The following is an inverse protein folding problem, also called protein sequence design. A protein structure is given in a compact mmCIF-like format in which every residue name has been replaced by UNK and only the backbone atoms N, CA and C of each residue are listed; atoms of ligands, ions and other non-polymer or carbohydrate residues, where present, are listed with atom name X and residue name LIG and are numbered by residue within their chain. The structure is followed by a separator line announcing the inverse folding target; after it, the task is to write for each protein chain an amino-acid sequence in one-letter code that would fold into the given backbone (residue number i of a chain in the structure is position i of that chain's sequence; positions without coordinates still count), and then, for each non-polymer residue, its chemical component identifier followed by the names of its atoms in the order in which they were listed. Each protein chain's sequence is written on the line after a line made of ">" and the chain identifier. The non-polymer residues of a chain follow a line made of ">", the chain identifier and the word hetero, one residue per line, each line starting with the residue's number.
data_IF_959186200895
#
_entry.id   IF_959186200895
#
_cell.length_a   1.000
_cell.length_b   1.000
_cell.length_c   1.000
_cell.angle_alpha   90.00
_cell.angle_beta   90.00
_cell.angle_gamma   90.00
#
_symmetry.space_group_name_H-M   'P 1'
#
loop_
_entity.id
_entity.type
_entity.pdbx_description
1 polymer ?
#
# COMPACT_ATOMS: atom_id res chain seq x y z
N UNK A 1 -35.39 -18.78 -29.65
CA UNK A 1 -33.93 -19.37 -28.93
C UNK A 1 -34.37 -18.97 -27.74
N UNK A 2 -33.71 -20.19 -26.90
CA UNK A 2 -34.34 -20.76 -25.30
C UNK A 2 -34.18 -19.64 -24.27
N UNK A 3 -35.21 -19.93 -23.61
CA UNK A 3 -35.26 -18.83 -22.36
C UNK A 3 -34.15 -19.08 -21.36
N UNK A 4 -33.51 -20.85 -21.08
CA UNK A 4 -32.75 -21.26 -20.86
C UNK A 4 -31.09 -20.36 -21.14
N UNK A 5 -30.81 -20.02 -22.36
CA UNK A 5 -29.91 -19.20 -22.57
C UNK A 5 -29.58 -17.61 -22.36
N UNK A 6 -30.68 -17.33 -21.90
CA UNK A 6 -30.84 -16.40 -21.13
C UNK A 6 -31.07 -16.18 -19.95
N UNK A 7 -31.47 -16.94 -19.31
CA UNK A 7 -31.11 -17.01 -18.11
C UNK A 7 -29.50 -17.10 -17.32
N UNK A 8 -29.11 -18.48 -18.21
CA UNK A 8 -27.31 -18.69 -17.83
C UNK A 8 -26.72 -16.88 -18.42
N UNK A 9 -27.47 -16.17 -19.17
CA UNK A 9 -26.27 -15.00 -19.31
C UNK A 9 -26.82 -14.32 -18.47
N UNK A 10 -27.74 -14.47 -17.59
CA UNK A 10 -28.37 -13.24 -17.08
C UNK A 10 -27.71 -13.39 -15.58
N UNK A 11 -27.43 -14.49 -14.95
CA UNK A 11 -26.89 -15.27 -13.64
C UNK A 11 -25.34 -15.51 -14.30
N UNK A 12 -24.78 -15.47 -15.39
CA UNK A 12 -23.57 -14.87 -15.47
C UNK A 12 -22.91 -12.96 -15.43
N UNK A 13 -24.15 -12.15 -15.66
CA UNK A 13 -23.94 -11.34 -15.59
C UNK A 13 -23.98 -10.23 -14.60
N UNK A 14 -24.95 -11.03 -13.74
CA UNK A 14 -25.18 -10.91 -12.10
C UNK A 14 -23.95 -11.27 -11.56
N UNK A 15 -22.94 -11.90 -11.63
CA UNK A 15 -22.10 -12.61 -10.84
C UNK A 15 -20.64 -11.82 -10.88
N UNK A 16 -20.70 -11.41 -12.62
CA UNK A 16 -19.75 -10.49 -13.23
C UNK A 16 -19.91 -8.42 -12.57
N UNK A 17 -21.00 -8.65 -12.70
CA UNK A 17 -21.74 -6.92 -11.87
C UNK A 17 -20.84 -7.19 -10.12
N UNK A 18 -21.67 -8.21 -9.49
CA UNK A 18 -20.84 -7.91 -8.04
C UNK A 18 -19.61 -8.44 -8.17
N UNK A 19 -18.66 -9.07 -9.40
CA UNK A 19 -17.34 -9.22 -9.72
C UNK A 19 -16.63 -7.27 -9.56
N UNK A 20 -17.34 -6.31 -9.95
CA UNK A 20 -17.00 -5.15 -10.62
C UNK A 20 -17.96 -4.14 -9.98
N UNK A 21 -19.02 -4.35 -8.79
CA UNK A 21 -19.05 -3.55 -7.95
C UNK A 21 -18.75 -2.52 -7.15
N UNK A 22 -18.22 -1.18 -7.34
CA UNK A 22 -17.45 -0.18 -7.06
C UNK A 22 -16.40 -0.52 -5.68
N UNK A 23 -17.46 -1.41 -4.76
CA UNK A 23 -16.32 -2.01 -3.78
C UNK A 23 -15.04 -3.06 -4.01
N UNK A 24 -15.13 -3.50 -5.41
CA UNK A 24 -14.14 -4.36 -6.05
C UNK A 24 -12.53 -3.99 -5.26
N UNK A 25 -11.83 -4.20 -4.46
CA UNK A 25 -10.36 -3.43 -4.18
C UNK A 25 -10.26 -2.48 -2.99
N UNK A 26 -11.09 -2.27 -2.69
CA UNK A 26 -11.17 -1.80 -1.03
C UNK A 26 -10.84 -3.02 0.13
N UNK A 27 -11.33 -3.80 -0.16
CA UNK A 27 -10.27 -5.22 0.90
C UNK A 27 -9.99 -5.69 -0.04
N UNK A 28 -8.88 -6.63 0.24
CA UNK A 28 -8.05 -7.45 0.30
C UNK A 28 -7.53 -8.67 1.32
N UNK A 29 -8.23 -9.86 0.83
CA UNK A 29 -8.43 -10.84 2.09
C UNK A 29 -7.29 -12.10 1.38
N UNK A 30 -6.47 -12.48 2.67
CA UNK A 30 -5.42 -13.07 2.83
C UNK A 30 -5.38 -14.45 3.22
N UNK A 31 -5.28 -15.24 2.61
CA UNK A 31 -5.47 -16.78 3.69
C UNK A 31 -4.04 -17.57 3.68
N UNK A 32 -4.20 -18.28 4.41
CA UNK A 32 -2.58 -19.19 4.73
C UNK A 32 -3.28 -20.84 4.71
N UNK A 33 -3.05 -21.41 4.19
CA UNK A 33 -2.56 -22.90 4.58
C UNK A 33 -2.24 -23.64 5.31
N UNK A 34 -3.15 -23.66 6.74
CA UNK A 34 -2.75 -24.41 8.37
C UNK A 34 -1.34 -25.06 8.01
N UNK A 35 -0.76 -26.21 7.22
CA UNK A 35 0.11 -27.06 7.27
C UNK A 35 1.10 -26.80 6.51
N UNK A 36 1.20 -26.37 4.88
CA UNK A 36 1.75 -25.96 4.07
C UNK A 36 2.79 -24.34 3.75
N UNK A 37 1.77 -23.45 4.66
CA UNK A 37 2.06 -22.17 5.12
C UNK A 37 1.85 -21.56 3.58
N UNK A 38 1.69 -22.21 2.69
CA UNK A 38 1.65 -21.44 1.20
C UNK A 38 0.00 -20.23 1.20
N UNK A 39 0.27 -19.02 0.67
CA UNK A 39 -0.63 -17.76 0.92
C UNK A 39 -1.18 -17.98 -0.60
N UNK A 40 -2.39 -17.40 -0.37
CA UNK A 40 -3.60 -16.80 -1.53
C UNK A 40 -4.03 -15.16 -1.09
N UNK A 41 -3.93 -14.64 -2.07
CA UNK A 41 -4.96 -13.40 -2.39
C UNK A 41 -6.38 -13.81 -2.57
N UNK A 42 -7.00 -12.76 -2.21
CA UNK A 42 -8.59 -12.89 -2.72
C UNK A 42 -9.24 -11.24 -2.36
N UNK A 43 -9.74 -11.13 -3.83
CA UNK A 43 -10.84 -9.67 -3.34
C UNK A 43 -12.04 -10.11 -3.03
N UNK A 44 -12.45 -11.51 -2.60
CA UNK A 44 -13.90 -11.44 -1.88
C UNK A 44 -13.72 -12.58 -0.54
N UNK A 45 -14.24 -11.88 -0.03
CA UNK A 45 -15.07 -12.67 1.39
C UNK A 45 -14.68 -14.61 1.37
N UNK A 46 -14.77 -14.96 0.21
CA UNK A 46 -14.87 -16.41 0.19
C UNK A 46 -14.13 -16.80 -0.62
N UNK A 47 -13.17 -17.57 -0.53
CA UNK A 47 -12.29 -18.55 -1.70
C UNK A 47 -13.08 -18.97 -2.59
N UNK A 48 -12.61 -18.50 -3.83
CA UNK A 48 -13.16 -19.03 -4.99
C UNK A 48 -12.26 -20.75 -5.43
N UNK A 49 -13.28 -21.32 -6.34
CA UNK A 49 -12.12 -22.53 -6.96
C UNK A 49 -10.88 -22.38 -7.58
N UNK A 50 -10.97 -21.09 -8.45
CA UNK A 50 -9.97 -20.84 -9.47
C UNK A 50 -8.74 -19.99 -8.14
N UNK A 51 -8.77 -19.85 -6.99
CA UNK A 51 -7.58 -19.51 -6.32
C UNK A 51 -6.56 -20.51 -6.60
N UNK A 52 -6.79 -21.60 -6.50
CA UNK A 52 -5.64 -22.24 -6.38
C UNK A 52 -4.82 -22.29 -7.57
N UNK A 53 -5.50 -21.69 -8.47
CA UNK A 53 -4.28 -21.39 -9.92
C UNK A 53 -3.23 -20.20 -9.37
N UNK A 54 -3.22 -19.38 -8.10
CA UNK A 54 -2.17 -18.67 -8.07
C UNK A 54 -0.94 -19.42 -7.71
N UNK A 55 -0.74 -20.38 -7.16
CA UNK A 55 0.38 -21.53 -6.88
C UNK A 55 1.00 -21.95 -7.74
N UNK A 56 1.85 -21.97 -7.54
CA UNK A 56 3.14 -22.59 -8.50
C UNK A 56 3.18 -24.11 -8.65
N UNK A 57 3.27 -24.65 -8.97
CA UNK A 57 3.32 -26.01 -9.34
C UNK A 57 5.29 -26.60 -9.02
N UNK A 58 5.30 -26.11 -7.96
CA UNK A 58 6.52 -26.93 -7.31
C UNK A 58 6.96 -28.35 -7.47
N UNK A 59 5.94 -29.19 -6.80
CA UNK A 59 6.42 -30.60 -7.24
C UNK A 59 5.32 -31.63 -6.85
N UNK A 60 5.54 -33.33 -6.62
CA UNK A 60 3.93 -33.75 -6.62
C UNK A 60 3.48 -33.66 -5.12
N UNK A 61 2.27 -33.12 -5.21
CA UNK A 61 1.31 -32.80 -3.69
C UNK A 61 1.29 -30.98 -3.22
N UNK A 62 2.21 -30.28 -4.19
CA UNK A 62 2.29 -29.14 -3.94
C UNK A 62 0.98 -28.30 -3.68
N UNK A 63 0.35 -28.32 -5.15
CA UNK A 63 -1.06 -27.75 -5.60
C UNK A 63 -2.17 -28.76 -4.95
N UNK A 64 -2.72 -28.66 -4.21
CA UNK A 64 -4.04 -29.25 -3.62
C UNK A 64 -5.01 -29.74 -4.79
N UNK A 65 -5.93 -30.23 -5.35
CA UNK A 65 -6.74 -30.96 -6.31
C UNK A 65 -7.83 -30.02 -5.83
N UNK A 66 -8.60 -29.07 -4.25
CA UNK A 66 -9.33 -29.18 -4.14
C UNK A 66 -9.16 -28.14 -2.99
N UNK A 67 -10.43 -27.63 -2.99
CA UNK A 67 -10.11 -26.18 -1.92
C UNK A 67 -10.77 -26.72 -0.48
N UNK A 68 -9.88 -27.13 0.26
CA UNK A 68 -10.60 -27.63 1.68
C UNK A 68 -10.63 -26.67 2.64
N UNK A 69 -11.79 -26.06 3.06
CA UNK A 69 -12.49 -24.58 3.62
C UNK A 69 -11.47 -24.97 5.51
N UNK A 70 -11.10 -26.51 5.87
CA UNK A 70 -10.63 -26.58 7.35
C UNK A 70 -8.98 -26.60 7.38
N UNK A 71 -8.23 -26.35 5.85
CA UNK A 71 -7.13 -26.44 5.95
C UNK A 71 -6.62 -25.06 5.34
N UNK A 72 -7.45 -24.14 5.37
CA UNK A 72 -7.20 -22.77 5.11
C UNK A 72 -7.43 -21.71 5.76
N UNK A 73 -6.96 -21.06 6.63
CA UNK A 73 -7.56 -19.67 7.60
C UNK A 73 -7.34 -18.56 6.73
N UNK A 74 -7.99 -17.44 7.47
CA UNK A 74 -7.94 -16.23 7.44
C UNK A 74 -6.61 -15.49 8.15
N UNK A 75 -5.30 -14.75 7.27
CA UNK A 75 -4.15 -14.18 7.57
C UNK A 75 -4.49 -13.36 7.99
N UNK A 76 -4.86 -12.19 7.26
CA UNK A 76 -5.59 -10.75 7.54
C UNK A 76 -6.10 -10.29 6.24
N UNK A 77 -6.94 -9.32 6.26
CA UNK A 77 -7.30 -8.54 5.97
C UNK A 77 -6.63 -7.21 5.13
N UNK A 78 -6.51 -6.80 4.67
CA UNK A 78 -5.92 -5.13 4.11
C UNK A 78 -7.27 -4.46 3.51
N UNK A 79 -7.06 -3.02 4.13
CA UNK A 79 -8.83 -2.89 4.57
C UNK A 79 -8.06 -1.73 3.50
N UNK A 80 -8.55 -0.59 2.59
CA UNK A 80 -7.94 0.64 1.57
C UNK A 80 -8.77 1.54 1.88
N UNK A 81 -8.93 3.00 1.52
CA UNK A 81 -9.90 4.47 1.66
C UNK A 81 -10.31 4.27 -0.13
N UNK A 82 -8.93 3.95 -1.07
CA UNK A 82 -9.56 3.72 -2.41
C UNK A 82 -9.29 2.62 -2.97
N UNK A 83 -10.51 1.79 -3.72
CA UNK A 83 -10.78 1.12 -4.37
C UNK A 83 -9.73 0.62 -5.28
N UNK A 84 -8.82 2.13 -6.13
CA UNK A 84 -7.70 1.52 -7.14
C UNK A 84 -6.32 1.52 -6.57
N UNK A 85 -6.61 1.73 -5.54
CA UNK A 85 -4.89 2.02 -4.44
C UNK A 85 -4.69 0.11 -3.89
N UNK A 86 -5.94 -0.68 -3.65
CA UNK A 86 -6.07 -1.71 -2.99
C UNK A 86 -6.00 -3.23 -4.94
N UNK A 87 -6.36 -2.77 -5.67
CA UNK A 87 -6.48 -3.19 -6.97
C UNK A 87 -4.52 -3.38 -7.20
N UNK A 88 -3.87 -2.00 -7.28
CA UNK A 88 -2.98 -1.72 -7.41
C UNK A 88 -1.78 -2.96 -6.59
N UNK A 89 -2.41 -2.97 -4.94
CA UNK A 89 -1.56 -3.75 -4.01
C UNK A 89 -2.21 -4.98 -4.28
N UNK A 90 -3.09 -5.39 -4.52
CA UNK A 90 -3.25 -6.61 -5.21
C UNK A 90 -2.46 -7.06 -6.37
N UNK A 91 -2.00 -6.45 -7.00
CA UNK A 91 -1.55 -7.01 -8.49
C UNK A 91 0.29 -6.92 -7.95
N UNK A 92 0.66 -5.99 -7.35
CA UNK A 92 1.98 -6.17 -6.99
C UNK A 92 2.39 -7.07 -6.01
N UNK A 93 1.50 -7.72 -4.85
CA UNK A 93 1.11 -8.55 -4.23
C UNK A 93 1.54 -10.15 -4.97
N UNK A 94 0.74 -10.01 -6.15
CA UNK A 94 0.74 -11.14 -6.67
C UNK A 94 1.94 -11.52 -7.59
N UNK A 95 2.71 -10.37 -8.08
CA UNK A 95 3.43 -10.20 -8.91
C UNK A 95 4.86 -10.84 -7.93
N UNK A 96 4.74 -10.38 -6.68
CA UNK A 96 5.70 -10.92 -5.70
C UNK A 96 6.06 -12.07 -5.09
N UNK A 97 4.90 -12.84 -5.01
CA UNK A 97 4.70 -14.53 -4.65
C UNK A 97 5.53 -15.03 -5.67
N UNK A 98 4.83 -14.88 -7.22
CA UNK A 98 5.19 -15.18 -8.18
C UNK A 98 6.47 -15.55 -8.53
N UNK A 99 7.27 -14.00 -7.95
CA UNK A 99 8.95 -14.35 -7.98
C UNK A 99 9.43 -15.12 -6.82
N UNK A 100 8.71 -15.16 -5.60
CA UNK A 100 9.43 -15.84 -4.65
C UNK A 100 9.38 -17.35 -4.66
N UNK A 101 8.29 -17.72 -5.47
CA UNK A 101 8.27 -19.03 -6.09
C UNK A 101 9.11 -19.54 -7.32
N UNK A 102 9.67 -18.45 -8.03
CA UNK A 102 10.36 -18.67 -9.23
C UNK A 102 11.80 -17.86 -9.41
N UNK A 103 11.82 -16.88 -8.75
CA UNK A 103 13.54 -16.08 -8.40
C UNK A 103 13.50 -16.29 -6.99
N UNK A 104 14.93 -17.52 -6.64
CA UNK A 104 15.57 -17.61 -5.95
C UNK A 104 16.56 -17.96 -5.92
N UNK A 105 17.88 -16.92 -4.97
CA UNK A 105 18.82 -17.46 -4.23
C UNK A 105 19.58 -18.73 -3.95
N UNK A 106 20.47 -19.67 -4.97
CA UNK A 106 20.67 -20.56 -4.11
C UNK A 106 21.14 -21.35 -3.06
N UNK A 107 21.85 -19.85 -2.38
CA UNK A 107 22.07 -19.79 -1.18
C UNK A 107 20.94 -20.39 -0.24
N UNK A 108 19.67 -20.37 -0.42
CA UNK A 108 18.83 -20.19 0.23
C UNK A 108 18.57 -21.69 0.02
N UNK A 109 18.72 -22.76 -0.49
CA UNK A 109 18.80 -24.11 -1.05
C UNK A 109 20.12 -24.92 -0.67
N UNK A 110 21.39 -24.31 -0.51
CA UNK A 110 22.40 -24.73 0.00
C UNK A 110 22.09 -25.45 1.20
N UNK A 111 22.88 -26.53 1.91
CA UNK A 111 22.56 -27.27 3.63
C UNK A 111 24.32 -26.02 4.35
N UNK A 112 23.51 -25.38 5.41
CA UNK A 112 24.46 -24.68 5.77
C UNK A 112 25.24 -25.22 7.25
N UNK A 113 24.76 -26.57 7.20
CA UNK A 113 25.18 -27.29 8.52
C UNK A 113 25.04 -28.92 8.16
N UNK A 114 26.71 -29.47 8.72
CA UNK A 114 26.83 -30.78 8.77
C UNK A 114 27.46 -31.44 7.58
N UNK A 115 27.87 -32.82 7.68
CA UNK A 115 28.73 -33.52 6.26
C UNK A 115 28.33 -33.07 5.13
N UNK A 116 27.12 -32.60 4.54
CA UNK A 116 26.84 -32.14 3.17
C UNK A 116 27.12 -30.50 3.33
N UNK A 117 27.79 -30.04 3.80
CA UNK A 117 27.99 -28.23 3.81
C UNK A 117 28.01 -27.88 2.11
N UNK A 118 27.18 -26.70 1.74
CA UNK A 118 27.73 -26.74 0.28
C UNK A 118 26.53 -27.33 -0.75
N UNK A 119 26.36 -28.43 -0.18
CA UNK A 119 25.56 -29.29 -1.14
C UNK A 119 23.79 -28.61 -1.49
N UNK A 120 23.27 -28.96 -2.29
CA UNK A 120 22.18 -28.57 -2.59
C UNK A 120 20.72 -29.66 -1.55
N UNK A 121 20.06 -28.73 -1.01
CA UNK A 121 18.96 -29.26 -0.16
C UNK A 121 17.92 -30.45 -0.74
N UNK A 122 17.52 -31.31 -0.16
CA UNK A 122 16.80 -32.72 -0.71
C UNK A 122 15.57 -31.97 -1.72
N UNK A 123 15.09 -32.63 -2.55
CA UNK A 123 14.12 -32.25 -3.47
C UNK A 123 12.67 -31.99 -1.81
N UNK A 124 12.43 -32.81 -1.80
CA UNK A 124 11.33 -33.20 -0.95
C UNK A 124 11.75 -31.72 0.01
N UNK A 125 11.92 -31.60 0.78
CA UNK A 125 12.99 -30.28 1.52
C UNK A 125 12.83 -29.03 0.54
N UNK A 126 13.30 -28.60 -0.46
CA UNK A 126 13.22 -27.66 -1.28
C UNK A 126 11.80 -27.61 -1.53
N UNK A 127 10.81 -28.60 -1.87
CA UNK A 127 9.57 -28.14 -2.25
C UNK A 127 8.80 -28.08 -1.43
N UNK A 128 9.31 -27.83 0.27
CA UNK A 128 8.23 -27.51 1.43
C UNK A 128 8.79 -26.04 1.50
N UNK A 129 10.10 -25.87 1.68
CA UNK A 129 10.86 -24.34 1.72
C UNK A 129 10.05 -23.10 1.10
N UNK A 130 9.78 -23.56 -0.23
CA UNK A 130 9.11 -22.81 -1.57
C UNK A 130 7.88 -23.05 -0.98
N UNK A 131 7.28 -23.86 -0.66
CA UNK A 131 5.56 -23.75 -0.27
C UNK A 131 5.52 -22.69 1.06
N UNK A 132 6.20 -22.94 2.15
CA UNK A 132 6.23 -21.83 2.96
C UNK A 132 6.14 -20.56 2.76
N UNK A 133 5.09 -19.64 2.17
CA UNK A 133 5.20 -18.06 1.71
C UNK A 133 4.99 -17.52 2.82
N UNK A 134 4.36 -17.86 4.12
CA UNK A 134 3.35 -17.10 4.63
C UNK A 134 4.90 -15.83 5.37
N UNK A 135 5.76 -15.67 5.52
CA UNK A 135 6.44 -14.42 6.21
C UNK A 135 7.21 -13.57 5.17
N UNK A 136 6.93 -14.34 3.83
CA UNK A 136 7.21 -13.78 2.50
C UNK A 136 6.11 -12.73 1.87
N UNK A 137 5.00 -13.39 2.35
CA UNK A 137 3.55 -12.50 1.87
C UNK A 137 3.48 -11.07 2.74
N UNK A 138 4.25 -11.27 4.05
CA UNK A 138 4.06 -10.46 5.15
C UNK A 138 4.75 -9.48 4.78
N UNK A 139 5.78 -9.59 4.60
CA UNK A 139 6.95 -8.67 4.06
C UNK A 139 6.89 -7.95 3.40
N UNK A 140 6.04 -8.83 2.17
CA UNK A 140 5.60 -8.27 0.63
C UNK A 140 4.46 -6.96 0.75
N UNK A 141 3.93 -7.63 1.72
CA UNK A 141 2.71 -6.41 2.22
C UNK A 141 3.02 -5.32 2.66
N UNK A 142 4.17 -5.18 3.69
CA UNK A 142 4.54 -4.42 4.06
C UNK A 142 5.64 -3.47 2.87
N UNK A 143 6.46 -4.08 1.69
CA UNK A 143 7.16 -3.48 0.64
C UNK A 143 6.47 -2.60 -0.04
N UNK A 144 5.18 -3.62 -0.03
CA UNK A 144 3.96 -2.97 -0.86
C UNK A 144 2.89 -1.59 -0.54
N UNK A 145 2.83 -1.77 0.53
CA UNK A 145 2.24 -0.50 1.12
C UNK A 145 4.00 0.73 1.28
N UNK A 146 5.02 0.58 1.65
CA UNK A 146 6.15 1.14 1.44
C UNK A 146 6.18 2.29 0.02
N UNK A 147 5.84 1.29 -0.68
CA UNK A 147 6.27 1.51 -2.23
C UNK A 147 5.11 2.62 -2.82
N UNK A 148 3.78 2.26 -2.13
CA UNK A 148 2.66 3.32 -2.30
C UNK A 148 2.77 4.63 -1.35
N UNK A 149 3.79 4.50 -0.28
CA UNK A 149 3.89 5.53 0.29
C UNK A 149 4.87 6.27 -0.21
N UNK A 150 5.71 5.84 -0.94
CA UNK A 150 7.09 6.99 -1.56
C UNK A 150 6.07 8.36 -2.15
N UNK A 151 6.68 9.28 -1.77
CA UNK A 151 5.90 10.55 -2.72
C UNK A 151 6.19 10.20 -4.00
N UNK A 152 5.41 10.74 -5.24
CA UNK A 152 6.09 10.30 -7.00
C UNK A 152 6.72 11.21 -7.47
N UNK A 153 7.72 10.34 -7.91
CA UNK A 153 9.08 10.70 -8.48
C UNK A 153 8.68 12.32 -9.07
N UNK A 154 9.51 13.38 -9.02
CA UNK A 154 9.36 14.59 -9.21
C UNK A 154 9.39 14.66 -10.67
N UNK A 155 9.67 13.67 -11.59
CA UNK A 155 9.56 13.89 -13.23
C UNK A 155 8.14 13.45 -13.57
N UNK A 156 7.66 12.26 -12.68
CA UNK A 156 6.24 11.90 -12.62
C UNK A 156 5.01 13.22 -11.98
N UNK A 157 5.52 13.76 -11.20
CA UNK A 157 5.17 15.11 -10.74
C UNK A 157 4.59 15.63 -11.97
N UNK A 158 6.39 16.66 -12.48
CA UNK A 158 6.00 17.15 -13.85
C UNK A 158 5.18 16.69 -14.99
N UNK A 159 4.94 15.34 -15.38
CA UNK A 159 4.10 14.81 -16.06
C UNK A 159 2.24 14.84 -15.50
N UNK A 160 2.06 14.96 -14.21
CA UNK A 160 1.21 14.89 -14.25
C UNK A 160 0.83 16.20 -14.13
N UNK A 161 1.64 17.41 -13.57
CA UNK A 161 1.28 18.67 -13.89
C UNK A 161 1.29 18.87 -15.55
N UNK A 162 1.83 18.78 -16.17
CA UNK A 162 1.89 18.67 -17.84
C UNK A 162 0.36 17.96 -17.93
N UNK A 163 0.00 17.10 -17.35
CA UNK A 163 -1.71 16.67 -17.67
C UNK A 163 -2.42 17.30 -17.10
N UNK A 164 -2.70 17.88 -16.19
CA UNK A 164 -3.43 18.72 -15.66
C UNK A 164 -3.58 19.71 -16.08
N UNK A 165 -2.79 20.34 -16.96
CA UNK A 165 -2.49 21.72 -17.50
C UNK A 165 -2.91 21.83 -18.76
N UNK A 166 -2.68 19.91 -19.71
CA UNK A 166 -3.45 19.88 -20.27
C UNK A 166 -5.20 19.70 -20.16
N UNK A 167 -5.72 19.88 -18.96
CA UNK A 167 -6.90 19.36 -18.81
C UNK A 167 -7.98 20.88 -18.97
N UNK A 168 -7.54 21.88 -19.77
CA UNK A 168 -8.27 22.82 -20.36
C UNK A 168 -10.05 22.07 -21.28
N UNK A 169 -10.44 20.89 -21.05
CA UNK A 169 -11.44 20.61 -21.30
C UNK A 169 -12.23 20.20 -20.59
N UNK A 170 -13.62 20.94 -20.23
CA UNK A 170 -14.84 21.21 -20.09
C UNK A 170 -15.02 21.16 -18.49
N UNK A 171 -15.35 22.35 -17.78
CA UNK A 171 -16.58 22.98 -16.86
C UNK A 171 -17.59 23.37 -17.98
N UNK A 172 -18.54 22.69 -17.56
CA UNK A 172 -20.07 23.23 -18.28
C UNK A 172 -20.38 24.67 -17.07
N UNK A 173 -20.24 25.77 -18.28
CA UNK A 173 -21.03 26.83 -17.61
C UNK A 173 -22.47 26.36 -17.40
N UNK A 174 -23.03 27.12 -16.37
CA UNK A 174 -24.05 26.88 -15.95
C UNK A 174 -25.36 27.86 -17.06
N UNK A 175 -25.85 26.96 -17.34
CA UNK A 175 -26.88 27.63 -18.70
C UNK A 175 -27.14 26.75 -20.00
N UNK A 176 -27.06 25.44 -19.88
CA UNK A 176 -27.18 24.62 -21.06
C UNK A 176 -27.87 23.57 -20.41
N UNK A 177 -29.21 23.75 -20.54
CA UNK A 177 -30.68 22.47 -20.87
C UNK A 177 -30.67 21.95 -21.33
N UNK A 178 -30.92 20.69 -21.24
CA UNK A 178 -31.56 19.52 -22.32
C UNK A 178 -30.57 18.98 -23.52
N UNK A 179 -30.86 17.28 -22.94
CA UNK A 179 -30.49 16.78 -23.60
C UNK A 179 -28.56 16.71 -24.55
N UNK A 180 -28.06 15.55 -23.15
CA UNK A 180 -26.85 14.92 -23.72
C UNK A 180 -26.60 13.91 -23.37
N UNK A 181 -26.42 12.80 -23.65
CA UNK A 181 -26.38 11.23 -23.17
C UNK A 181 -25.10 11.55 -22.91
N UNK A 182 -24.70 10.47 -21.23
CA UNK A 182 -23.85 10.53 -20.67
C UNK A 182 -22.84 9.62 -21.38
N UNK A 183 -21.75 10.76 -21.99
CA UNK A 183 -20.80 9.73 -22.67
C UNK A 183 -19.86 9.43 -21.24
N UNK A 184 -19.83 8.13 -21.32
CA UNK A 184 -18.65 7.50 -20.56
C UNK A 184 -17.69 7.77 -20.90
N UNK A 185 -16.77 7.62 -20.52
CA UNK A 185 -15.39 7.95 -21.39
C UNK A 185 -15.36 6.53 -21.64
N UNK A 186 -14.68 6.96 -23.30
CA UNK A 186 -14.72 5.60 -24.03
C UNK A 186 -12.98 5.47 -23.93
N UNK A 187 -12.67 4.75 -23.22
CA UNK A 187 -11.24 4.32 -23.43
C UNK A 187 -10.90 4.06 -24.65
N UNK A 188 -9.29 4.26 -24.85
CA UNK A 188 -8.80 3.93 -26.79
C UNK A 188 -8.33 2.67 -26.52
N UNK A 189 -9.66 2.07 -27.72
CA UNK A 189 -9.77 0.84 -28.06
C UNK A 189 -8.20 0.09 -28.06
N UNK A 190 -7.61 -0.46 -27.91
CA UNK A 190 -6.11 -1.00 -28.21
C UNK A 190 -6.80 -1.62 -29.81
N UNK A 191 -6.03 -1.19 -30.54
CA UNK A 191 -5.34 -1.55 -31.77
C UNK A 191 -4.82 -2.90 -31.37
N UNK A 192 -5.66 -4.21 -31.88
CA UNK A 192 -4.63 -5.41 -32.07
C UNK A 192 -3.57 -5.65 -33.23
N UNK A 193 -3.07 -5.29 -32.81
CA UNK A 193 -1.45 -4.69 -33.89
C UNK A 193 -0.46 -6.45 -33.32
N UNK A 194 -0.34 -7.32 -33.96
CA UNK A 194 0.63 -8.49 -33.78
C UNK A 194 1.79 -7.84 -33.20
N UNK A 195 2.83 -8.56 -32.27
CA UNK A 195 3.81 -7.78 -31.56
C UNK A 195 3.82 -7.27 -30.36
N UNK A 196 2.54 -7.64 -29.61
CA UNK A 196 2.84 -6.85 -28.29
C UNK A 196 4.05 -7.53 -27.50
N UNK A 197 4.98 -7.04 -27.40
CA UNK A 197 5.93 -6.96 -26.00
C UNK A 197 5.34 -5.90 -25.55
N UNK A 198 3.92 -6.22 -24.25
CA UNK A 198 3.27 -5.56 -23.97
C UNK A 198 4.40 -5.30 -22.77
N UNK A 199 4.93 -4.56 -22.60
CA UNK A 199 5.15 -3.84 -21.10
C UNK A 199 4.42 -3.47 -20.53
N UNK A 200 4.10 -4.81 -19.47
CA UNK A 200 3.53 -3.92 -17.75
C UNK A 200 3.14 -2.30 -17.54
N UNK A 201 2.13 -2.20 -18.58
CA UNK A 201 1.88 -0.64 -17.82
C UNK A 201 0.97 -0.39 -16.76
N UNK A 202 1.80 -1.03 -15.55
CA UNK A 202 1.41 -1.13 -14.40
C UNK A 202 1.10 0.45 -13.89
N UNK A 203 -0.20 0.61 -13.58
CA UNK A 203 -0.54 2.15 -13.16
C UNK A 203 0.15 2.00 -11.64
N UNK A 204 1.38 3.07 -11.36
CA UNK A 204 2.26 2.70 -10.31
C UNK A 204 1.12 4.06 -9.43
N UNK A 205 -0.16 3.18 -8.77
CA UNK A 205 -0.29 4.18 -7.88
C UNK A 205 0.47 5.13 -6.61
N UNK A 206 0.56 6.29 -6.79
CA UNK A 206 1.49 6.81 -5.82
C UNK A 206 0.41 8.10 -5.41
N UNK A 207 0.00 7.99 -4.22
CA UNK A 207 -1.03 8.72 -3.19
C UNK A 207 -0.77 8.22 -1.81
N UNK A 208 -1.01 9.33 -0.87
CA UNK A 208 -1.25 9.02 0.39
C UNK A 208 -2.01 7.58 0.78
N UNK A 209 -1.26 7.27 1.62
CA UNK A 209 -1.91 5.62 1.97
C UNK A 209 -3.10 6.13 3.10
N UNK A 210 -3.27 7.71 3.41
CA UNK A 210 -3.98 8.10 4.35
C UNK A 210 -5.34 6.81 4.90
N UNK A 211 -5.60 6.32 5.92
CA UNK A 211 -6.99 5.08 6.49
C UNK A 211 -6.55 3.81 5.61
N UNK A 212 -5.53 3.64 5.21
CA UNK A 212 -5.16 1.83 5.09
C UNK A 212 -4.91 1.25 6.55
N UNK A 213 -5.83 -0.07 6.79
CA UNK A 213 -5.79 -0.33 8.04
C UNK A 213 -5.27 -1.98 7.70
N UNK A 214 -4.63 -2.85 8.30
CA UNK A 214 -4.66 -4.17 8.20
C UNK A 214 -5.18 -4.82 9.65
N UNK A 215 -6.28 -5.98 9.51
CA UNK A 215 -6.88 -6.93 10.36
C UNK A 215 -5.75 -8.17 10.49
N UNK A 216 -5.35 -8.71 11.34
CA UNK A 216 -4.69 -9.80 12.03
C UNK A 216 -5.22 -10.94 12.80
N UNK A 217 -5.08 -11.76 11.52
CA UNK A 217 -6.03 -12.90 12.56
C UNK A 217 -5.12 -13.43 14.05
N UNK A 218 -3.79 -13.29 13.49
CA UNK A 218 -2.97 -13.40 14.65
C UNK A 218 -1.56 -11.95 15.01
N UNK A 219 -1.94 -10.76 15.47
CA UNK A 219 -1.27 -9.59 15.82
C UNK A 219 0.41 -10.20 15.57
N UNK A 220 0.82 -11.28 16.27
CA UNK A 220 2.06 -11.53 16.23
C UNK A 220 2.62 -11.84 14.82
N UNK A 221 2.01 -12.14 13.43
CA UNK A 221 2.23 -12.10 12.18
C UNK A 221 2.84 -10.72 12.06
N UNK A 222 2.41 -9.80 12.48
CA UNK A 222 3.50 -8.46 12.20
C UNK A 222 4.35 -8.19 12.25
N UNK A 223 5.36 -9.10 13.11
CA UNK A 223 6.81 -9.16 12.76
C UNK A 223 7.73 -9.53 12.15
N UNK A 224 6.72 -10.64 10.94
CA UNK A 224 7.58 -11.29 9.66
C UNK A 224 7.96 -9.95 8.89
N UNK A 225 7.68 -8.82 9.17
CA UNK A 225 8.10 -7.26 8.12
C UNK A 225 9.16 -6.64 9.18
N UNK A 226 10.41 -6.34 8.76
CA UNK A 226 10.84 -5.10 9.42
C UNK A 226 10.34 -4.68 9.81
N UNK A 227 10.01 -3.80 8.67
CA UNK A 227 9.31 -1.90 9.09
C UNK A 227 7.82 -1.78 8.64
N UNK A 228 6.99 -1.16 9.28
CA UNK A 228 5.96 -0.48 8.64
C UNK A 228 6.05 0.66 8.36
N UNK A 229 4.95 1.28 6.96
CA UNK A 229 4.75 2.33 6.92
C UNK A 229 3.48 3.24 8.31
N UNK A 230 4.18 3.95 8.70
CA UNK A 230 3.72 4.86 9.88
C UNK A 230 2.04 5.14 10.10
N UNK A 231 1.78 5.18 8.37
CA UNK A 231 0.39 5.39 8.11
C UNK A 231 -0.76 4.41 8.48
N UNK A 232 0.13 3.08 8.42
CA UNK A 232 -0.61 1.67 8.72
C UNK A 232 -0.95 1.69 9.64
N UNK A 233 -2.88 1.48 10.05
CA UNK A 233 -2.99 1.24 11.27
C UNK A 233 -3.10 -0.31 11.61
N UNK A 234 -2.45 -0.78 12.44
CA UNK A 234 -2.91 -2.39 12.74
C UNK A 234 -3.79 -2.71 13.72
N UNK A 235 -5.23 -3.47 13.45
CA UNK A 235 -6.09 -4.13 14.20
C UNK A 235 -5.96 -5.80 14.37
N UNK A 236 -6.48 -6.31 15.21
CA UNK A 236 -7.06 -7.67 15.30
C UNK A 236 -7.82 -8.21 14.56
N UNK A 237 -8.12 -8.84 14.11
CA UNK A 237 -9.36 -9.70 13.70
C UNK A 237 -10.00 -11.02 14.30
N UNK A 238 -11.05 -10.40 15.00
CA UNK A 238 -11.94 -10.69 16.04
C UNK A 238 -12.63 -12.86 15.10
N UNK A 239 -11.91 -13.85 15.59
CA UNK A 239 -12.21 -14.79 15.17
C UNK A 239 -13.15 -15.89 16.00
N UNK A 240 -15.10 -15.61 15.90
CA UNK A 240 -15.66 -16.07 16.46
C UNK A 240 -15.97 -17.40 16.41
N UNK A 241 -15.70 -18.61 16.84
CA UNK A 241 -16.13 -19.92 16.78
C UNK A 241 -15.61 -20.61 15.42
N UNK A 242 -14.71 -19.70 14.95
CA UNK A 242 -13.82 -20.55 13.70
C UNK A 242 -14.33 -19.45 12.62
N UNK A 243 -15.17 -18.84 12.48
CA UNK A 243 -15.38 -17.70 11.37
C UNK A 243 -14.66 -16.15 11.97
N UNK A 244 -14.49 -15.59 10.68
CA UNK A 244 -13.47 -14.30 11.15
C UNK A 244 -14.75 -13.60 10.75
N UNK A 245 -14.89 -12.30 11.73
CA UNK A 245 -16.05 -11.44 11.90
C UNK A 245 -15.15 -10.54 11.08
N UNK A 246 -15.33 -10.22 9.76
CA UNK A 246 -15.01 -9.29 8.69
C UNK A 246 -14.94 -7.49 8.98
N UNK A 247 -13.95 -7.11 9.21
CA UNK A 247 -14.66 -5.85 9.50
C UNK A 247 -15.90 -4.53 8.35
N UNK A 248 -16.71 -4.38 8.62
CA UNK A 248 -17.40 -3.64 7.51
C UNK A 248 -16.71 -3.01 6.78
N UNK A 249 -17.28 -2.87 5.33
CA UNK A 249 -16.73 -2.00 4.61
C UNK A 249 -16.45 -0.64 4.63
N UNK A 250 -15.54 -0.01 4.22
CA UNK A 250 -15.30 1.40 4.96
C UNK A 250 -16.41 2.38 4.60
N UNK A 251 -17.61 2.03 3.52
CA UNK A 251 -18.88 2.67 3.02
C UNK A 251 -20.10 2.36 3.97
N UNK A 252 -20.52 1.39 4.70
CA UNK A 252 -21.58 0.64 5.52
C UNK A 252 -21.13 0.68 7.15
N UNK A 253 -20.54 2.11 7.75
CA UNK A 253 -21.09 2.30 8.24
C UNK A 253 -22.36 2.62 9.01
N UNK A 254 -23.41 1.65 9.68
CA UNK A 254 -24.45 1.91 9.78
C UNK A 254 -24.36 3.88 10.77
N UNK A 255 -24.71 5.00 10.41
CA UNK A 255 -25.21 5.81 10.82
C UNK A 255 -25.89 5.61 11.92
N UNK A 256 -25.45 5.88 13.23
CA UNK A 256 -26.07 5.11 14.41
C UNK A 256 -27.52 5.60 14.16
N UNK A 257 -28.44 4.64 14.32
CA UNK A 257 -29.75 4.54 14.61
C UNK A 257 -29.85 5.25 16.35
N UNK A 258 -30.34 6.78 16.18
CA UNK A 258 -30.39 7.33 17.04
C UNK A 258 -31.94 6.66 17.84
N UNK A 259 -32.08 5.57 18.21
CA UNK A 259 -33.56 4.87 18.68
C UNK A 259 -33.32 5.09 20.63
N UNK A 260 -34.17 6.22 21.27
CA UNK A 260 -34.39 6.41 22.17
C UNK A 260 -33.98 6.25 23.21
N UNK A 261 -33.17 6.70 24.17
CA UNK A 261 -33.24 6.72 25.82
C UNK A 261 -34.13 7.89 26.74
N UNK A 262 -34.97 8.17 27.11
CA UNK A 262 -35.98 9.15 27.53
C UNK A 262 -35.47 8.88 28.98
N UNK A 263 -34.20 8.89 29.47
CA UNK A 263 -34.29 9.56 30.70
C UNK A 263 -32.74 10.82 31.51
N UNK A 264 -31.68 11.03 30.52
CA UNK A 264 -30.49 11.45 30.29
C UNK A 264 -30.72 13.33 30.35
N UNK A 265 -31.56 13.54 29.31
CA UNK A 265 -31.62 14.57 29.30
C UNK A 265 -31.91 15.87 30.03
N UNK A 266 -32.55 15.67 31.48
CA UNK A 266 -32.56 16.27 32.51
C UNK A 266 -31.73 17.08 33.26
N UNK A 267 -30.66 15.76 33.79
CA UNK A 267 -29.55 15.72 34.10
C UNK A 267 -28.45 16.26 33.14
N UNK A 268 -28.23 16.75 32.32
CA UNK A 268 -27.31 17.17 31.33
C UNK A 268 -27.75 18.75 31.57
N UNK A 269 -28.79 19.15 31.52
CA UNK A 269 -29.08 20.95 31.63
C UNK A 269 -29.18 21.19 32.94
N UNK A 270 -28.57 20.61 34.29
CA UNK A 270 -28.63 21.48 35.63
C UNK A 270 -27.09 21.51 35.69
N UNK A 271 -26.11 20.34 34.46
CA UNK A 271 -24.81 20.62 34.75
C UNK A 271 -23.77 21.46 33.72
N UNK A 272 -24.60 21.90 32.83
CA UNK A 272 -23.96 22.94 31.89
C UNK A 272 -24.01 24.26 32.70
N UNK A 273 -25.05 24.61 33.19
CA UNK A 273 -25.22 25.84 33.84
C UNK A 273 -24.53 26.29 35.24
N UNK A 274 -23.28 25.40 35.87
CA UNK A 274 -22.67 25.51 36.93
C UNK A 274 -21.00 25.92 36.23
N UNK A 275 -20.85 25.37 35.12
CA UNK A 275 -19.43 24.81 34.22
C UNK A 275 -19.19 26.14 33.62
N UNK A 276 -19.50 27.22 33.28
CA UNK A 276 -19.58 28.25 32.37
C UNK A 276 -18.79 29.70 32.66
N UNK A 277 -18.37 29.42 34.57
CA UNK A 277 -17.60 30.71 34.43
C UNK A 277 -16.07 30.76 35.03
N UNK A 278 -15.71 28.99 35.33
CA UNK A 278 -14.56 28.76 35.98
C UNK A 278 -13.55 28.50 34.87
N UNK A 279 -13.80 28.37 33.45
CA UNK A 279 -13.00 28.34 32.17
C UNK A 279 -12.73 29.20 31.40
N UNK A 280 -13.58 30.42 31.68
CA UNK A 280 -12.95 31.45 30.98
C UNK A 280 -11.92 32.30 31.21
N UNK A 281 -11.79 32.01 32.17
CA UNK A 281 -10.53 32.56 32.96
C UNK A 281 -8.87 31.86 32.35
N UNK A 282 -9.04 30.44 32.35
CA UNK A 282 -7.47 29.94 32.12
C UNK A 282 -7.75 30.07 30.26
N UNK A 283 -8.31 29.87 29.48
CA UNK A 283 -8.08 29.99 28.11
C UNK A 283 -7.12 30.94 27.16
N UNK A 284 -7.77 32.40 27.97
CA UNK A 284 -6.98 33.84 27.44
C UNK A 284 -5.71 33.82 27.98
N UNK A 285 -4.84 33.36 28.74
CA UNK A 285 -3.39 33.23 29.02
C UNK A 285 -2.62 31.96 28.13
N UNK A 286 -3.73 31.28 27.56
CA UNK A 286 -2.74 30.27 26.87
C UNK A 286 -2.79 30.76 25.72
N UNK A 287 -3.89 31.37 24.74
CA UNK A 287 -3.53 31.77 23.54
C UNK A 287 -2.53 33.04 23.45
N UNK A 288 -2.00 33.68 24.04
CA UNK A 288 -0.71 34.69 24.24
C UNK A 288 0.23 34.26 23.98
N UNK A 289 0.69 32.96 24.94
CA UNK A 289 1.48 32.44 25.18
C UNK A 289 1.74 31.66 23.36
N UNK A 290 0.64 30.76 22.88
CA UNK A 290 0.61 30.19 22.05
C UNK A 290 0.99 31.10 20.81
N UNK A 291 0.86 32.54 20.80
CA UNK A 291 0.60 33.80 19.67
C UNK A 291 2.36 34.48 19.74
N UNK A 292 3.10 34.48 21.35
CA UNK A 292 3.99 34.79 21.10
C UNK A 292 5.29 33.70 20.47
N UNK A 293 5.11 32.36 20.42
CA UNK A 293 5.75 31.53 19.86
C UNK A 293 5.71 31.51 18.53
N UNK A 294 4.58 31.45 18.09
CA UNK A 294 4.55 31.47 16.65
C UNK A 294 5.34 33.06 16.03
N UNK A 295 5.66 34.10 16.60
CA UNK A 295 5.93 35.45 16.48
C UNK A 295 7.94 34.74 16.56
N UNK A 296 8.12 34.18 17.27
CA UNK A 296 9.17 33.23 17.83
C UNK A 296 10.05 32.44 16.16
N UNK A 297 8.85 32.03 16.11
CA UNK A 297 8.69 30.60 14.94
C UNK A 297 9.50 31.73 13.54
N UNK A 298 8.58 32.81 13.36
CA UNK A 298 8.95 33.52 12.32
C UNK A 298 10.17 34.30 12.48
N UNK A 299 10.86 34.87 13.42
CA UNK A 299 11.96 35.51 13.30
C UNK A 299 12.78 34.59 13.10
N UNK A 300 12.70 33.30 13.72
CA UNK A 300 13.97 32.51 13.68
C UNK A 300 14.35 31.91 11.78
N UNK A 301 13.08 31.67 11.20
CA UNK A 301 12.98 31.86 10.12
C UNK A 301 13.36 32.55 8.70
N UNK A 302 13.47 34.09 9.57
CA UNK A 302 13.65 35.02 8.96
C UNK A 302 15.64 35.44 8.81
N UNK A 303 15.52 34.79 10.33
CA UNK A 303 17.37 34.35 10.68
C UNK A 303 18.40 33.85 9.89
N UNK A 304 17.46 32.84 9.70
CA UNK A 304 17.84 31.48 8.71
C UNK A 304 18.29 31.64 7.49
N UNK A 305 16.99 32.80 7.20
CA UNK A 305 17.12 32.96 5.65
C UNK A 305 18.23 33.91 5.14
N UNK A 306 18.29 34.84 5.76
CA UNK A 306 19.82 36.01 6.35
C UNK A 306 20.65 35.11 6.20
N UNK A 307 21.42 34.48 7.08
CA UNK A 307 22.47 33.74 7.00
C UNK A 307 22.51 32.88 5.83
N UNK A 308 21.84 32.09 5.14
CA UNK A 308 21.56 31.48 4.03
C UNK A 308 21.97 32.60 2.99
N UNK A 309 21.55 33.44 2.96
CA UNK A 309 21.57 34.44 1.57
C UNK A 309 23.36 34.97 2.19
N UNK A 310 23.86 35.41 3.37
CA UNK A 310 25.09 35.90 3.65
C UNK A 310 26.12 34.52 3.12
N UNK A 311 25.85 33.08 3.27
CA UNK A 311 26.89 32.14 2.94
C UNK A 311 26.67 32.41 1.36
N UNK A 312 26.05 32.51 0.82
CA UNK A 312 25.92 32.54 -0.67
C UNK A 312 27.12 33.59 -1.61
N UNK A 313 26.98 34.71 -0.67
CA UNK A 313 27.38 35.91 -1.16
C UNK A 313 29.38 35.56 -0.53
N UNK A 314 29.53 34.66 0.27
CA UNK A 314 30.57 34.46 1.24
C UNK A 314 31.05 33.83 0.05
N UNK A 315 30.39 32.41 -0.58
CA UNK A 315 31.00 31.67 -1.82
C UNK A 315 31.01 32.25 -2.86
N UNK A 316 30.64 33.37 -3.31
CA UNK A 316 30.89 33.92 -4.22
C UNK A 316 32.30 35.05 -4.12
N UNK A 317 32.87 35.03 -3.06
CA UNK A 317 33.66 35.60 -3.19
C UNK A 317 35.37 34.91 -3.05
N UNK A 318 34.67 33.43 -2.57
CA UNK A 318 35.87 32.35 -2.63
C UNK A 318 36.25 32.21 -3.88
N UNK A 319 35.12 32.11 -4.72
CA UNK A 319 35.60 31.95 -6.93
C UNK A 319 35.80 32.52 -7.07
N UNK A 320 36.77 33.98 -6.34
CA UNK A 320 37.02 35.36 -7.47
C UNK A 320 38.83 35.15 -6.79
N UNK A 321 39.02 34.35 -5.74
CA UNK A 321 40.83 34.23 -5.53
C UNK A 321 41.06 34.04 -6.22
N UNK A 322 42.24 34.69 -7.07
CA UNK A 322 43.39 33.85 -7.81
C UNK A 322 43.83 32.54 -7.64
N UNK A 323 43.70 31.60 -7.68
CA UNK A 323 44.60 30.43 -7.96
C UNK A 323 45.96 30.57 -7.72
N UNK A 324 46.01 30.87 -6.58
CA UNK A 324 47.86 30.79 -6.48
C UNK A 324 48.36 29.57 -6.09
N UNK A 325 49.10 29.50 -7.92
CA UNK A 325 49.96 28.04 -7.95
C UNK A 325 50.63 27.37 -6.96
N UNK A 326 50.13 26.13 -6.31
CA UNK A 326 51.09 25.09 -5.67
C UNK A 326 52.05 24.17 -6.94
N UNK A 327 52.54 24.34 -7.26
CA UNK A 327 53.40 23.17 -8.11
C UNK A 327 54.32 22.06 -7.31
N UNK A 328 53.76 21.01 -6.93
CA UNK A 328 54.94 20.17 -6.09
C UNK A 328 55.45 19.37 -6.82
N UNK A 329 56.60 19.90 -7.09
CA UNK A 329 57.82 18.76 -7.77
C UNK A 329 57.86 17.83 -6.86
N UNK A 330 57.44 16.38 -7.59
CA UNK A 330 57.85 15.06 -7.36
C UNK A 330 57.85 14.14 -8.50
N UNK A 331 59.02 14.12 -9.15
CA UNK A 331 59.18 13.53 -10.46
C UNK A 331 61.16 13.30 -10.25
N UNK A 332 61.30 12.00 -9.47
CA UNK A 332 62.77 11.77 -9.76
C UNK A 332 63.26 10.82 -8.44
N UNK A 333 63.36 9.59 -8.80
CA UNK A 333 64.01 8.24 -7.97
C UNK A 333 64.01 6.78 -8.88
N UNK A 334 64.11 6.54 -9.71
CA UNK A 334 65.07 5.82 -10.60
C UNK A 334 65.96 4.71 -9.26
N UNK A 335 65.58 3.53 -9.66
CA UNK A 335 66.71 2.47 -9.75
C UNK A 335 67.51 2.63 -8.57
N UNK A 336 67.60 1.31 -7.53
CA UNK A 336 68.31 0.48 -7.44
C UNK A 336 68.06 -0.85 -6.84
N UNK A 337 67.63 -2.33 -7.14
CA UNK A 337 68.60 -2.90 -6.87
C UNK A 337 68.30 -4.73 -6.65
N UNK A 338 68.48 -5.22 -7.95
CA UNK A 338 68.46 -6.77 -7.94
C UNK A 338 69.84 -7.16 -6.93
N UNK A 339 69.02 -8.29 -6.01
CA UNK A 339 70.01 -9.13 -5.56
C UNK A 339 69.48 -10.29 -5.42
#
# INVERSE_FOLDING_TARGET
>A
MSTAALEVSRTKALNMSQLFSAENGSQIFVYTHLRTRQTIYSLAKVMRKDALKQLAFVGKKSVPATIRRDMWTPLCVLNFPNPYQGLHAFARLREFRERHETEWPIEDFTVTKGPNFGSLLGRKERTFKLMDQKANSIADMAAVLAIQARPPESWLVKKMERLVDTKEWYLPQEGETRDKKVIQPSWPRAKRGRNSRIGHRVFEFQGKIDGTSIWWADPSDAEYAETWPVEVVHHNLDIVRGHPRWPPTSQNVPEAMDDDVPQSKELAKQRSDRFDQDTVTELSGSKSKVQSEIERIRLLKEKIKDAKRRMVTVERSYQRLPRLGLESNTEQAQDNNLV
#
